data_IF_238345984916
#
_entry.id   IF_238345984916
#
_cell.length_a   1.000
_cell.length_b   1.000
_cell.length_c   1.000
_cell.angle_alpha   90.00
_cell.angle_beta   90.00
_cell.angle_gamma   90.00
#
_symmetry.space_group_name_H-M   'P 1'
#
loop_
_entity.id
_entity.type
_entity.pdbx_description
1 polymer ?
#
# COMPACT_ATOMS: atom_id res chain seq x y z
N UNK A 1 8.00 -18.14 18.98
CA UNK A 1 8.47 -16.86 18.53
C UNK A 1 7.33 -16.57 17.24
N UNK A 2 6.35 -15.73 17.25
CA UNK A 2 5.32 -15.17 16.44
C UNK A 2 6.05 -14.65 14.94
N UNK A 3 5.20 -14.55 13.81
CA UNK A 3 5.95 -14.14 12.81
C UNK A 3 4.48 -13.50 12.65
N UNK A 4 4.38 -12.08 12.18
CA UNK A 4 3.90 -11.28 11.67
C UNK A 4 3.48 -10.93 10.14
N UNK A 5 2.25 -11.00 9.85
CA UNK A 5 2.66 -11.83 8.25
C UNK A 5 1.11 -10.41 7.93
N UNK A 6 1.28 -9.53 6.52
CA UNK A 6 0.82 -9.01 6.36
C UNK A 6 -0.47 -9.26 5.69
N UNK A 7 -1.61 -8.49 5.92
CA UNK A 7 -2.75 -8.54 5.23
C UNK A 7 -3.08 -8.16 3.92
N UNK A 8 -1.95 -7.73 2.97
CA UNK A 8 -1.75 -7.79 2.00
C UNK A 8 -2.49 -6.95 1.29
N UNK A 9 -2.55 -7.20 -0.35
CA UNK A 9 -3.95 -6.61 -1.40
C UNK A 9 -4.91 -6.91 -1.26
N UNK A 10 -5.97 -6.08 -1.09
CA UNK A 10 -7.28 -6.41 -1.31
C UNK A 10 -7.81 -6.80 -2.61
N UNK A 11 -7.82 -8.20 -2.48
CA UNK A 11 -8.31 -8.74 -4.25
C UNK A 11 -10.19 -9.35 -3.68
N UNK A 12 -10.57 -9.49 -2.34
CA UNK A 12 -11.97 -10.07 -1.79
C UNK A 12 -13.16 -8.83 -1.83
N UNK A 13 -12.74 -7.95 -1.99
CA UNK A 13 -13.75 -6.66 -1.93
C UNK A 13 -14.32 -6.35 -3.44
N UNK A 14 -13.80 -6.89 -5.01
CA UNK A 14 -14.17 -6.87 -5.80
C UNK A 14 -15.12 -8.03 -5.76
N UNK A 15 -14.71 -9.12 -5.26
CA UNK A 15 -15.25 -10.60 -5.48
C UNK A 15 -16.62 -10.48 -5.01
N UNK A 16 -17.01 -9.97 -3.72
CA UNK A 16 -17.80 -9.95 -3.12
C UNK A 16 -19.19 -8.80 -3.50
N UNK A 17 -18.27 -7.68 -3.76
CA UNK A 17 -19.69 -7.19 -4.39
C UNK A 17 -20.07 -7.38 -5.95
N UNK A 18 -19.15 -7.98 -6.77
CA UNK A 18 -19.55 -8.54 -7.54
C UNK A 18 -20.35 -9.77 -7.69
N UNK A 19 -19.85 -10.32 -6.97
CA UNK A 19 -20.96 -11.96 -6.45
C UNK A 19 -22.30 -11.95 -6.01
N UNK A 20 -22.52 -10.79 -5.50
CA UNK A 20 -23.83 -10.81 -4.88
C UNK A 20 -24.63 -10.21 -6.28
N UNK A 21 -24.38 -9.09 -7.11
CA UNK A 21 -24.70 -8.59 -8.04
C UNK A 21 -24.91 -8.84 -9.52
N UNK A 22 -23.33 -9.74 -9.67
CA UNK A 22 -23.93 -11.02 -11.18
C UNK A 22 -23.34 -12.30 -11.43
N UNK A 23 -23.26 -12.86 -10.52
CA UNK A 23 -22.74 -14.37 -10.22
C UNK A 23 -21.49 -14.77 -10.96
N UNK A 24 -20.73 -14.02 -11.45
CA UNK A 24 -19.31 -14.05 -12.55
C UNK A 24 -18.46 -13.25 -12.20
N UNK A 25 -17.45 -13.84 -10.74
CA UNK A 25 -16.10 -13.44 -10.88
C UNK A 25 -14.93 -13.93 -10.28
N UNK A 26 -14.10 -13.67 -11.21
CA UNK A 26 -12.56 -14.37 -11.25
C UNK A 26 -11.98 -13.22 -10.16
N UNK A 27 -11.29 -14.13 -9.40
CA UNK A 27 -10.27 -13.00 -8.35
C UNK A 27 -8.61 -12.86 -9.29
N UNK A 28 -8.44 -13.51 -10.42
CA UNK A 28 -7.43 -13.19 -11.50
C UNK A 28 -7.50 -11.86 -12.46
N UNK A 29 -8.92 -11.73 -12.53
CA UNK A 29 -9.33 -10.01 -13.21
C UNK A 29 -9.09 -8.86 -12.23
N UNK A 30 -8.69 -8.83 -11.02
CA UNK A 30 -8.39 -7.57 -10.11
C UNK A 30 -6.55 -7.81 -9.70
N UNK A 31 -6.25 -8.67 -10.08
CA UNK A 31 -4.48 -9.27 -10.21
C UNK A 31 -4.50 -8.46 -11.66
N UNK A 32 -4.77 -8.82 -12.51
CA UNK A 32 -4.98 -8.08 -13.92
C UNK A 32 -4.99 -6.72 -14.28
N UNK A 33 -5.79 -6.18 -13.20
CA UNK A 33 -6.26 -4.98 -13.09
C UNK A 33 -5.08 -4.32 -12.47
N UNK A 34 -4.27 -4.77 -11.21
CA UNK A 34 -3.47 -3.90 -10.55
C UNK A 34 -2.05 -3.87 -11.52
N UNK A 35 -1.56 -5.00 -12.34
CA UNK A 35 -0.83 -5.35 -13.16
C UNK A 35 -0.88 -4.45 -14.23
N UNK A 36 -2.02 -3.88 -14.99
CA UNK A 36 -2.07 -3.18 -16.05
C UNK A 36 -2.01 -1.72 -15.41
N UNK A 37 -2.58 -1.44 -13.98
CA UNK A 37 -2.42 -0.15 -13.61
C UNK A 37 -1.01 0.52 -12.84
N UNK A 38 -0.10 -0.61 -12.63
CA UNK A 38 1.43 -0.36 -12.46
C UNK A 38 2.16 -0.20 -14.03
N UNK A 39 1.76 -0.72 -14.83
CA UNK A 39 2.14 -0.15 -16.16
C UNK A 39 2.39 1.38 -16.36
N UNK A 40 1.30 2.07 -16.14
CA UNK A 40 0.93 3.22 -16.57
C UNK A 40 1.88 4.13 -16.35
N UNK A 41 2.16 4.98 -17.41
CA UNK A 41 3.41 6.25 -16.80
C UNK A 41 2.08 7.53 -16.47
N UNK A 42 2.89 7.29 -15.17
CA UNK A 42 2.20 8.80 -14.61
C UNK A 42 3.30 9.98 -13.96
N UNK A 43 2.80 10.88 -14.29
CA UNK A 43 3.75 11.88 -13.45
C UNK A 43 3.17 11.92 -11.85
N UNK A 44 3.84 12.23 -11.03
CA UNK A 44 3.51 11.85 -9.40
C UNK A 44 2.72 13.78 -9.24
N UNK A 45 1.68 13.93 -9.05
CA UNK A 45 1.14 15.08 -7.79
C UNK A 45 2.34 14.78 -6.88
N UNK A 46 2.78 15.80 -5.79
CA UNK A 46 3.27 15.83 -4.67
C UNK A 46 1.99 16.54 -3.62
N UNK A 47 1.03 15.44 -3.56
CA UNK A 47 -0.18 15.35 -2.43
C UNK A 47 -0.30 13.99 -2.03
N UNK A 48 -0.94 14.27 -0.86
CA UNK A 48 -1.43 13.12 -0.02
C UNK A 48 -2.75 12.78 -0.65
N UNK A 49 -2.94 11.37 -1.08
CA UNK A 49 -4.56 10.95 -1.53
C UNK A 49 -4.72 10.58 -0.28
N UNK A 50 -5.99 10.69 0.40
CA UNK A 50 -6.92 10.50 1.36
C UNK A 50 -8.40 9.81 1.23
N UNK A 51 -8.22 8.74 0.58
CA UNK A 51 -9.87 8.17 0.53
C UNK A 51 -10.33 7.49 1.33
N UNK A 52 -10.26 7.71 2.84
CA UNK A 52 -10.71 6.83 4.12
C UNK A 52 -11.66 7.36 4.47
N UNK A 53 -12.10 8.67 4.51
CA UNK A 53 -13.03 9.20 4.42
C UNK A 53 -14.41 9.05 4.60
N UNK A 54 -14.44 7.87 3.73
CA UNK A 54 -16.24 6.93 3.29
C UNK A 54 -16.20 6.20 4.23
N UNK A 55 -15.62 5.83 5.04
CA UNK A 55 -15.73 4.95 5.93
C UNK A 55 -14.83 5.41 7.77
N UNK A 56 -15.70 6.13 8.22
CA UNK A 56 -14.96 7.10 9.53
C UNK A 56 -15.14 5.71 10.43
N UNK A 57 -14.08 6.49 11.30
CA UNK A 57 -13.56 5.63 12.75
C UNK A 57 -13.41 6.87 13.20
N UNK A 58 -13.16 6.95 14.98
CA UNK A 58 -12.08 7.56 15.74
C UNK A 58 -11.01 8.29 14.91
N UNK A 59 -10.23 7.07 15.12
CA UNK A 59 -8.63 6.96 14.35
C UNK A 59 -8.53 8.04 12.47
N UNK A 60 -9.51 7.30 12.21
CA UNK A 60 -9.58 8.13 10.69
C UNK A 60 -10.20 9.44 10.95
N UNK A 61 -11.19 10.10 11.64
CA UNK A 61 -11.63 11.07 12.20
C UNK A 61 -10.46 12.30 12.52
N UNK A 62 -9.60 11.98 13.51
CA UNK A 62 -8.39 11.96 13.90
C UNK A 62 -7.40 12.17 13.14
N UNK A 63 -6.94 11.36 12.15
CA UNK A 63 -5.91 11.82 10.86
C UNK A 63 -6.72 12.93 10.02
N UNK A 64 -8.13 12.85 9.87
CA UNK A 64 -9.00 13.83 8.51
C UNK A 64 -8.73 15.38 9.30
N UNK A 65 -8.90 15.49 10.64
CA UNK A 65 -8.80 16.82 11.29
C UNK A 65 -7.56 17.39 11.47
N UNK A 66 -6.41 16.67 11.77
CA UNK A 66 -5.18 17.18 11.08
C UNK A 66 -4.21 17.41 10.00
N UNK A 67 -4.71 16.69 9.27
CA UNK A 67 -4.02 16.62 7.52
C UNK A 67 -4.77 18.31 7.24
N UNK A 68 -3.71 18.85 6.65
CA UNK A 68 -3.95 20.10 6.28
C UNK A 68 -4.05 20.36 5.09
N UNK A 69 -5.27 20.68 4.66
CA UNK A 69 -6.03 20.86 3.28
C UNK A 69 -5.42 21.01 2.01
N UNK A 70 -4.18 21.89 1.50
CA UNK A 70 -3.44 21.95 0.60
C UNK A 70 -2.55 21.24 0.07
N UNK A 71 -2.16 20.18 0.84
CA UNK A 71 -1.09 18.86 0.83
C UNK A 71 -2.10 17.76 0.26
N UNK A 72 -2.87 17.59 1.12
CA UNK A 72 -4.24 16.81 0.91
C UNK A 72 -5.29 16.52 -0.25
N UNK A 73 -5.89 15.29 -1.09
CA UNK A 73 -6.91 15.55 -2.01
C UNK A 73 -8.00 14.58 -1.32
N UNK A 74 -8.71 14.67 -1.02
CA UNK A 74 -9.84 14.11 -0.74
C UNK A 74 -10.88 13.88 -1.87
N UNK A 75 -10.96 13.02 -2.35
CA UNK A 75 -11.96 12.66 -3.34
C UNK A 75 -13.72 13.05 -2.93
N UNK A 76 -14.28 12.93 -4.21
CA UNK A 76 -15.46 14.22 -3.73
C UNK A 76 -16.73 12.81 -3.59
N UNK A 77 -16.38 11.74 -4.51
CA UNK A 77 -16.79 10.59 -3.82
C UNK A 77 -16.27 9.24 -4.04
N UNK A 78 -17.00 8.28 -3.72
CA UNK A 78 -16.25 6.90 -3.18
C UNK A 78 -16.01 6.28 -5.07
N UNK A 79 -14.93 5.94 -4.98
CA UNK A 79 -15.07 4.97 -6.38
C UNK A 79 -14.70 3.78 -6.55
N UNK A 80 -14.89 3.08 -7.59
CA UNK A 80 -14.45 1.91 -7.87
C UNK A 80 -12.72 1.57 -7.62
N UNK A 81 -12.35 0.04 -7.15
CA UNK A 81 -11.07 -0.43 -6.90
C UNK A 81 -10.33 -0.07 -8.14
N UNK A 82 -10.30 -0.11 -8.83
CA UNK A 82 -9.47 -0.02 -10.19
C UNK A 82 -9.41 1.75 -10.40
N UNK A 83 -10.54 2.58 -10.20
CA UNK A 83 -10.16 4.14 -10.16
C UNK A 83 -9.49 4.55 -8.73
N UNK A 84 -9.78 3.92 -8.20
CA UNK A 84 -8.72 4.41 -6.69
C UNK A 84 -7.44 3.95 -7.10
N UNK A 85 -6.95 2.80 -7.46
CA UNK A 85 -5.69 2.55 -7.80
C UNK A 85 -5.14 3.63 -8.99
N UNK A 86 -5.41 4.15 -9.71
CA UNK A 86 -5.33 4.95 -10.68
C UNK A 86 -4.93 6.41 -9.92
N UNK A 87 -6.02 6.55 -9.05
CA UNK A 87 -5.16 7.85 -8.13
C UNK A 87 -4.36 7.37 -7.37
N UNK A 88 -4.46 6.63 -6.43
CA UNK A 88 -3.15 6.31 -6.14
C UNK A 88 -1.75 6.57 -6.72
N UNK A 89 -2.07 5.82 -7.74
CA UNK A 89 -0.79 5.79 -8.40
C UNK A 89 -0.26 7.44 -9.51
N UNK A 90 -1.72 7.89 -9.43
CA UNK A 90 -1.54 9.88 -9.94
C UNK A 90 -0.62 10.29 -8.33
N UNK A 91 -0.82 10.18 -7.51
CA UNK A 91 0.19 10.88 -6.19
C UNK A 91 1.41 10.47 -5.43
N UNK A 92 2.27 11.03 -5.57
CA UNK A 92 3.20 11.15 -4.30
C UNK A 92 3.24 10.49 -2.97
N UNK A 93 2.12 10.26 -2.24
CA UNK A 93 1.96 9.85 -1.02
C UNK A 93 0.42 9.40 -0.80
N UNK A 94 0.23 8.55 0.11
CA UNK A 94 -1.58 8.29 0.57
C UNK A 94 -1.24 8.03 2.27
N UNK A 95 -2.06 8.20 2.56
CA UNK A 95 -2.78 8.25 3.94
C UNK A 95 -3.38 7.14 4.44
N UNK A 96 -2.87 6.41 5.68
CA UNK A 96 -3.22 5.50 5.73
C UNK A 96 -3.37 4.99 7.42
N UNK A 97 -4.31 5.87 7.34
CA UNK A 97 -4.78 5.18 9.10
C UNK A 97 -5.67 4.33 9.24
N UNK A 98 -5.08 3.73 10.22
CA UNK A 98 -5.99 2.75 10.81
C UNK A 98 -7.48 2.03 10.63
N UNK A 99 -8.28 1.05 10.13
CA UNK A 99 -9.31 0.63 9.43
C UNK A 99 -9.60 0.41 11.09
N UNK A 100 -10.26 -1.33 10.64
CA UNK A 100 -11.09 -2.44 11.60
C UNK A 100 -9.91 -2.96 12.10
N UNK A 101 -8.79 -3.10 11.29
CA UNK A 101 -7.82 -3.69 11.76
C UNK A 101 -6.23 -2.33 11.83
N UNK A 102 -5.21 -2.36 12.67
CA UNK A 102 -3.89 -1.96 12.56
C UNK A 102 -3.60 -1.77 10.88
N UNK A 103 -2.84 -3.20 10.84
CA UNK A 103 -2.71 -3.50 8.95
C UNK A 103 -4.11 -3.18 7.86
N UNK A 104 -3.57 -2.10 6.95
CA UNK A 104 -4.85 -2.03 6.38
C UNK A 104 -4.35 -2.05 4.64
N UNK A 105 -4.86 -3.12 3.99
CA UNK A 105 -4.72 -2.86 2.25
C UNK A 105 -4.37 -1.84 1.92
N UNK A 106 -4.75 -1.20 2.06
CA UNK A 106 -3.92 0.70 1.44
C UNK A 106 -2.81 0.62 0.97
N UNK A 107 -1.84 0.18 2.63
CA UNK A 107 -0.33 0.11 2.99
C UNK A 107 -0.01 -1.05 1.49
N UNK A 108 -0.24 -1.90 1.43
CA UNK A 108 0.29 -2.74 0.26
C UNK A 108 -0.08 -2.61 -0.99
N UNK A 109 -1.50 -2.16 -0.89
CA UNK A 109 -1.81 -1.14 -2.83
C UNK A 109 -0.64 -0.61 -3.03
N UNK A 110 -0.69 0.57 -2.41
CA UNK A 110 -0.02 1.57 -2.60
C UNK A 110 1.32 1.22 -2.81
N UNK A 111 2.09 0.72 -1.87
CA UNK A 111 3.45 -0.14 -2.42
C UNK A 111 4.07 -0.55 -3.52
N UNK A 112 2.69 -1.17 -3.86
CA UNK A 112 2.43 -1.80 -5.10
C UNK A 112 2.50 -1.00 -6.71
N UNK A 113 1.44 0.36 -6.24
CA UNK A 113 1.31 1.63 -7.36
C UNK A 113 2.68 2.06 -6.88
N UNK A 114 3.58 2.05 -6.66
CA UNK A 114 4.55 3.14 -6.56
C UNK A 114 4.06 4.71 -5.63
N UNK A 115 3.45 4.57 -4.66
CA UNK A 115 2.78 5.27 -3.75
C UNK A 115 3.32 5.18 -2.00
N UNK A 116 4.13 6.52 -2.20
CA UNK A 116 4.13 6.26 -0.59
C UNK A 116 3.27 5.98 0.75
N UNK A 117 3.18 5.01 1.36
CA UNK A 117 1.80 5.46 2.35
C UNK A 117 2.62 6.01 3.55
N UNK A 118 1.74 6.94 4.30
CA UNK A 118 1.97 7.21 5.51
C UNK A 118 0.98 6.41 6.39
N UNK A 119 1.59 6.21 7.80
CA UNK A 119 0.86 5.84 8.97
C UNK A 119 1.36 5.76 9.84
N UNK A 120 0.80 6.06 10.66
CA UNK A 120 0.57 6.26 12.38
C UNK A 120 1.40 5.29 13.16
N UNK A 121 2.52 5.24 14.06
CA UNK A 121 3.27 4.29 14.47
C UNK A 121 2.50 3.65 15.52
N UNK A 122 2.58 2.08 15.01
CA UNK A 122 2.24 1.34 16.20
C UNK A 122 3.15 -0.22 16.22
N UNK A 123 2.14 -0.86 17.02
CA UNK A 123 2.81 -2.10 17.20
C UNK A 123 3.38 -2.85 15.96
N UNK A 124 3.01 -3.09 14.62
CA UNK A 124 3.26 -3.67 13.97
C UNK A 124 4.25 -2.89 13.05
N UNK A 125 4.86 -1.65 13.00
CA UNK A 125 5.60 -0.48 12.51
C UNK A 125 7.16 -1.40 11.90
N UNK A 126 7.69 -2.42 13.07
CA UNK A 126 8.58 -3.13 12.63
C UNK A 126 8.22 -3.99 11.00
N UNK A 127 7.06 -4.45 10.52
CA UNK A 127 6.56 -5.05 9.70
C UNK A 127 6.75 -3.86 8.48
N UNK A 128 7.36 -2.78 8.60
CA UNK A 128 7.37 -2.04 7.33
C UNK A 128 8.61 -1.58 7.06
N UNK A 129 9.78 -1.92 8.30
CA UNK A 129 11.29 -1.79 8.28
C UNK A 129 11.99 -1.54 7.01
N UNK A 130 11.39 -2.19 6.13
CA UNK A 130 12.71 -2.69 5.16
C UNK A 130 11.69 -1.93 3.99
N UNK A 131 10.58 -0.81 3.56
CA UNK A 131 10.03 -0.50 2.87
C UNK A 131 9.73 1.19 2.84
N UNK A 132 9.45 1.61 2.11
CA UNK A 132 9.67 3.23 1.63
C UNK A 132 8.19 3.26 2.13
N UNK A 133 8.19 3.46 3.81
CA UNK A 133 6.84 3.84 4.68
C UNK A 133 6.98 5.02 5.47
N UNK A 134 6.43 6.09 5.44
CA UNK A 134 6.47 7.22 6.38
C UNK A 134 5.87 6.95 7.57
N UNK A 135 6.19 7.14 8.60
CA UNK A 135 5.55 6.42 10.17
C UNK A 135 6.28 7.75 10.58
N UNK A 136 5.06 8.37 11.42
CA UNK A 136 4.67 9.42 12.38
C UNK A 136 4.16 9.05 13.46
N UNK A 137 4.56 9.44 14.73
CA UNK A 137 4.10 9.75 15.84
C UNK A 137 2.47 10.47 16.33
N UNK A 138 2.36 11.34 15.11
CA UNK A 138 1.30 11.64 14.94
C UNK A 138 1.18 13.14 13.69
N UNK A 139 -0.10 13.01 13.09
CA UNK A 139 -1.09 12.89 11.74
C UNK A 139 -0.48 15.14 11.63
N UNK A 140 0.13 15.78 12.72
CA UNK A 140 -0.11 17.16 12.84
C UNK A 140 1.75 17.34 12.46
N UNK A 141 2.54 16.06 12.15
CA UNK A 141 4.23 16.25 12.04
C UNK A 141 4.29 16.47 10.49
N UNK A 142 2.70 16.36 9.39
CA UNK A 142 2.89 16.22 8.32
C UNK A 142 2.69 17.42 7.77
N UNK A 143 3.60 18.07 7.38
CA UNK A 143 3.64 19.48 6.81
C UNK A 143 4.57 19.57 5.16
N UNK A 144 4.88 20.60 4.86
CA UNK A 144 5.06 20.22 3.41
C UNK A 144 7.03 20.01 3.42
N UNK A 145 7.65 20.69 4.30
CA UNK A 145 8.75 20.74 4.64
C UNK A 145 9.01 19.41 5.03
N UNK A 146 8.44 18.26 6.03
CA UNK A 146 8.65 16.73 6.54
C UNK A 146 8.46 16.10 5.35
N UNK A 147 7.91 16.18 4.27
CA UNK A 147 7.09 15.47 3.01
C UNK A 147 8.54 15.12 2.65
N UNK A 148 8.89 16.97 1.86
CA UNK A 148 9.77 16.76 1.35
C UNK A 148 11.60 15.97 1.63
N UNK A 149 11.79 16.40 3.12
CA UNK A 149 12.70 15.93 3.60
C UNK A 149 12.83 14.05 3.57
N UNK A 150 11.72 13.75 3.90
CA UNK A 150 11.09 12.10 4.16
C UNK A 150 11.02 11.51 3.17
N UNK A 151 10.98 12.25 1.32
CA UNK A 151 10.96 11.99 0.36
C UNK A 151 12.39 11.96 0.03
N UNK A 152 13.37 12.71 0.08
CA UNK A 152 14.76 12.47 -0.24
C UNK A 152 15.75 11.09 0.71
N UNK A 153 15.43 11.21 2.17
CA UNK A 153 15.49 10.13 2.96
C UNK A 153 15.19 8.99 1.97
N UNK A 154 13.12 8.83 1.34
CA UNK A 154 13.47 7.59 0.46
C UNK A 154 13.54 7.21 -0.41
N UNK A 155 14.31 8.29 -1.24
CA UNK A 155 15.28 8.21 -2.85
C UNK A 155 16.82 7.49 -2.48
N UNK A 156 17.11 8.10 -1.02
CA UNK A 156 18.64 8.15 -0.81
C UNK A 156 18.91 6.29 -0.36
N UNK A 157 17.59 5.73 0.09
CA UNK A 157 17.50 4.10 0.29
C UNK A 157 17.79 3.04 -0.56
N UNK A 158 17.99 2.00 -0.32
CA UNK A 158 17.51 1.19 -1.08
C UNK A 158 16.70 0.05 -0.39
N UNK A 159 15.31 -0.85 -0.95
CA UNK A 159 14.25 -1.21 -0.52
C UNK A 159 14.22 -2.43 -0.45
N UNK A 160 13.57 -3.66 0.36
CA UNK A 160 13.45 -4.59 0.27
C UNK A 160 11.89 -5.46 -0.18
N UNK A 161 11.34 -5.04 -1.88
CA UNK A 161 10.17 -5.08 -2.08
C UNK A 161 9.65 -6.71 -2.51
N UNK A 162 10.53 -7.96 -1.99
CA UNK A 162 10.04 -8.90 -1.74
C UNK A 162 9.11 -9.24 -0.71
N UNK A 163 9.44 -8.63 -0.14
CA UNK A 163 8.06 -8.52 1.47
C UNK A 163 6.76 -8.31 1.20
N UNK A 164 6.36 -8.23 -0.36
CA UNK A 164 5.18 -7.37 -1.41
C UNK A 164 4.61 -8.53 -1.46
N UNK A 165 5.54 -9.71 -1.43
CA UNK A 165 5.25 -11.03 -2.21
C UNK A 165 4.71 -11.86 -1.19
N UNK A 166 3.51 -12.97 -1.71
CA UNK A 166 3.24 -14.17 -0.82
C UNK A 166 4.54 -15.00 -0.84
N UNK A 167 5.34 -15.52 -1.61
CA UNK A 167 6.34 -16.25 -1.56
C UNK A 167 7.68 -15.89 -0.39
N UNK A 168 7.73 -14.85 -0.45
CA UNK A 168 8.45 -14.21 0.76
C UNK A 168 8.31 -14.75 1.95
N UNK A 169 6.76 -14.70 2.31
CA UNK A 169 6.47 -15.05 3.46
C UNK A 169 6.06 -16.51 3.66
N UNK A 170 5.99 -17.19 2.18
CA UNK A 170 5.69 -18.54 2.21
C UNK A 170 7.19 -19.47 3.17
N UNK A 171 8.62 -18.70 1.69
CA UNK A 171 9.62 -19.03 2.78
C UNK A 171 10.47 -18.58 3.57
N UNK A 172 9.76 -18.03 4.30
CA UNK A 172 9.79 -17.25 5.82
C UNK A 172 9.32 -18.28 6.92
N UNK A 173 8.11 -18.97 6.87
CA UNK A 173 7.64 -19.61 7.59
C UNK A 173 8.36 -20.92 7.35
N UNK A 174 8.67 -21.54 5.91
CA UNK A 174 9.28 -22.76 5.80
C UNK A 174 10.76 -23.30 6.36
N UNK A 175 11.58 -21.86 6.35
CA UNK A 175 12.50 -21.88 6.95
C UNK A 175 12.63 -22.24 8.53
N UNK A 176 11.93 -21.78 8.94
CA UNK A 176 11.59 -21.31 10.34
C UNK A 176 11.34 -22.78 10.90
N UNK A 177 10.39 -23.72 10.14
CA UNK A 177 10.03 -24.99 10.40
C UNK A 177 10.86 -26.16 9.85
N UNK A 178 12.45 -25.63 9.54
CA UNK A 178 13.41 -26.85 8.83
C UNK A 178 12.77 -27.45 7.86
N UNK A 179 11.35 -27.25 7.11
CA UNK A 179 11.06 -27.59 5.97
C UNK A 179 12.45 -27.62 4.86
N UNK A 180 12.88 -28.48 4.37
CA UNK A 180 13.99 -28.27 2.93
C UNK A 180 13.51 -27.70 1.46
N UNK A 181 11.94 -27.76 1.47
CA UNK A 181 12.00 -27.49 -0.40
C UNK A 181 11.63 -26.03 -0.15
N UNK A 182 12.78 -25.62 -1.10
CA UNK A 182 13.03 -24.09 -1.68
C UNK A 182 12.30 -24.00 -2.82
N UNK A 183 10.90 -23.24 -2.74
CA UNK A 183 9.98 -22.85 -3.55
C UNK A 183 11.06 -21.71 -5.11
N UNK A 184 11.03 -22.53 -5.74
CA UNK A 184 12.00 -21.97 -7.22
C UNK A 184 11.46 -21.05 -6.95
N UNK A 185 11.93 -19.72 -7.02
CA UNK A 185 11.47 -18.19 -7.51
C UNK A 185 10.99 -18.60 -8.97
N UNK A 186 9.61 -16.93 -9.60
CA UNK A 186 9.59 -17.08 -10.25
C UNK A 186 9.89 -15.67 -10.71
N UNK A 187 11.20 -15.69 -11.64
CA UNK A 187 12.03 -14.65 -12.46
C UNK A 187 11.61 -13.41 -12.76
N UNK A 188 10.44 -13.79 -13.08
CA UNK A 188 9.52 -12.83 -14.03
C UNK A 188 8.90 -11.54 -13.15
N UNK A 189 8.03 -12.17 -12.29
CA UNK A 189 7.59 -11.19 -11.39
C UNK A 189 8.63 -10.75 -10.68
N UNK A 190 9.44 -11.03 -10.26
CA UNK A 190 11.00 -10.10 -9.61
C UNK A 190 11.45 -8.91 -10.63
N UNK A 191 11.44 -9.79 -11.67
CA UNK A 191 12.13 -8.44 -12.60
C UNK A 191 11.25 -7.48 -13.67
N UNK A 192 9.83 -7.56 -13.22
CA UNK A 192 8.82 -6.93 -14.11
C UNK A 192 8.63 -5.81 -12.13
N UNK A 193 8.62 -5.85 -11.24
CA UNK A 193 8.37 -4.90 -10.33
C UNK A 193 10.04 -4.29 -9.83
N UNK A 194 11.42 -5.18 -10.49
CA UNK A 194 12.02 -4.46 -9.97
C UNK A 194 12.27 -3.28 -11.66
N UNK A 195 11.89 -3.22 -12.06
CA UNK A 195 12.05 -2.31 -13.21
C UNK A 195 10.60 -1.40 -13.28
N UNK A 196 9.64 -1.64 -12.79
CA UNK A 196 8.42 -0.75 -12.59
C UNK A 196 8.27 -0.10 -10.85
N UNK A 197 8.70 -0.59 -10.14
CA UNK A 197 9.00 0.21 -8.87
C UNK A 197 10.00 1.82 -8.78
N UNK A 198 10.91 1.31 -9.74
CA UNK A 198 12.14 2.58 -9.72
C UNK A 198 11.05 4.03 -10.32
N UNK A 199 10.19 3.95 -9.46
CA UNK A 199 9.12 5.67 -9.43
C UNK A 199 9.56 5.89 -8.04
N UNK A 200 9.94 5.24 -7.21
CA UNK A 200 10.07 6.64 -6.08
C UNK A 200 11.75 7.21 -5.95
#
# INVERSE_FOLDING_TARGET
KVIQLPIGVDFHSSFYYNFIIKNKIFPFTSQKKLIETIKLKTDKKFLIYCDFHFAMNSKRETCKKKLIKPLCFFPPKRVNQKIAWEKIRKHQFIACPEGNGVDTHRVWESLLLGTIPIIKDNFLTPLYSKLPVIIVKDWSQINKNYLKKQLKIIKSKKYDFSILFMRYWINKIYQKNNISEKIKYNLFLSRFFKNNIKCF
#
